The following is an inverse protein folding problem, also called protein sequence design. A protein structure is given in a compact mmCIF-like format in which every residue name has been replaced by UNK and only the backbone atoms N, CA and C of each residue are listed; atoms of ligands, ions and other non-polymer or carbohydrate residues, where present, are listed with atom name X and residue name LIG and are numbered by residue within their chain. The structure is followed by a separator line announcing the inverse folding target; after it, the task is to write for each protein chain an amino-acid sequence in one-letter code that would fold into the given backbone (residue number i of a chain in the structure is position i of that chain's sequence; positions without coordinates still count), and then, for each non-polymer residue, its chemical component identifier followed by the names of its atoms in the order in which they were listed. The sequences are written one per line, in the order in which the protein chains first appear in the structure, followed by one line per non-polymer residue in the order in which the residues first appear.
data_IF_043252069149
#
_entry.id   IF_043252069149
#
_cell.length_a   1.000
_cell.length_b   1.000
_cell.length_c   1.000
_cell.angle_alpha   90.00
_cell.angle_beta   90.00
_cell.angle_gamma   90.00
#
_symmetry.space_group_name_H-M   'P 1'
#
loop_
_entity.id
_entity.type
_entity.pdbx_description
1 polymer ?
#
# COMPACT_ATOMS: atom_id res chain seq x y z
N UNK A 1 18.52 5.95 -6.60
CA UNK A 1 18.78 6.57 -5.26
C UNK A 1 16.94 6.68 -5.07
N UNK A 2 16.50 5.29 -4.11
CA UNK A 2 15.18 5.64 -4.02
C UNK A 2 15.50 6.04 -2.55
N UNK A 3 14.55 6.82 -2.07
CA UNK A 3 14.53 8.08 -1.03
C UNK A 3 14.30 6.69 0.43
N UNK A 4 15.52 6.80 1.36
CA UNK A 4 14.85 5.35 2.12
C UNK A 4 14.71 6.00 3.50
N UNK A 5 14.92 7.34 3.34
CA UNK A 5 14.46 7.99 4.88
C UNK A 5 14.40 9.77 4.25
N UNK A 6 13.18 9.93 4.85
CA UNK A 6 12.85 12.24 4.50
C UNK A 6 12.04 12.22 5.89
N UNK A 7 12.67 13.23 6.33
CA UNK A 7 11.58 13.95 7.10
C UNK A 7 10.90 12.80 8.29
N UNK A 8 11.35 12.13 9.05
CA UNK A 8 10.94 10.75 9.37
C UNK A 8 10.06 9.71 9.44
N UNK A 9 10.03 9.73 7.61
CA UNK A 9 9.46 8.83 7.22
C UNK A 9 10.43 7.83 6.60
N UNK A 10 9.96 6.41 6.45
CA UNK A 10 10.84 5.63 5.77
C UNK A 10 10.13 4.87 4.66
N UNK A 11 10.51 4.52 3.99
CA UNK A 11 10.26 3.93 2.68
C UNK A 11 10.98 2.45 2.01
N UNK A 12 9.90 1.38 2.42
CA UNK A 12 10.74 -0.10 2.26
C UNK A 12 10.27 -0.43 0.46
N UNK A 13 10.76 -0.62 -0.84
CA UNK A 13 10.47 -1.15 -2.16
C UNK A 13 10.91 -2.90 -2.31
N UNK A 14 9.88 -2.82 -3.21
CA UNK A 14 10.31 -4.12 -3.80
C UNK A 14 10.84 -4.23 -5.24
N UNK A 15 11.69 -5.40 -5.17
CA UNK A 15 12.61 -5.30 -6.65
C UNK A 15 12.11 -4.90 -8.14
N UNK A 16 10.96 -4.25 -8.25
CA UNK A 16 10.21 -4.00 -9.41
C UNK A 16 9.91 -2.09 -9.00
N UNK A 17 10.57 -1.36 -7.90
CA UNK A 17 10.42 -0.60 -7.11
C UNK A 17 8.61 -0.09 -7.09
N UNK A 18 7.83 -1.03 -6.27
CA UNK A 18 6.34 -0.86 -5.72
C UNK A 18 7.04 -0.48 -4.34
N UNK A 19 6.33 0.33 -3.67
CA UNK A 19 6.27 0.54 -2.40
C UNK A 19 5.46 -0.58 -1.71
N UNK A 20 6.27 -1.24 -0.81
CA UNK A 20 5.59 -2.35 0.22
C UNK A 20 5.04 -1.99 1.57
N UNK A 21 6.00 -0.56 2.10
CA UNK A 21 5.83 -0.43 3.36
C UNK A 21 6.41 0.92 3.22
N UNK A 22 5.53 1.95 4.23
CA UNK A 22 5.76 3.29 4.48
C UNK A 22 5.70 3.33 6.34
N UNK A 23 6.67 3.93 6.64
CA UNK A 23 6.98 3.96 8.26
C UNK A 23 7.07 5.63 8.64
N UNK A 24 6.08 6.49 9.15
CA UNK A 24 6.36 7.69 9.81
C UNK A 24 5.27 7.54 10.87
N UNK A 25 6.56 8.50 11.71
CA UNK A 25 6.49 8.48 13.70
C UNK A 25 5.73 7.11 14.50
N UNK A 26 5.87 6.33 13.54
CA UNK A 26 5.44 5.17 14.59
C UNK A 26 3.85 4.15 14.08
N UNK A 27 3.72 4.75 12.58
CA UNK A 27 2.67 4.52 11.86
C UNK A 27 3.22 3.31 10.35
N UNK A 28 2.90 2.43 10.35
CA UNK A 28 3.43 1.73 9.46
C UNK A 28 2.03 1.24 8.74
N UNK A 29 2.02 1.37 7.44
CA UNK A 29 0.92 1.41 6.32
C UNK A 29 1.85 0.34 5.15
N UNK A 30 1.28 -0.74 5.18
CA UNK A 30 2.02 -1.68 4.11
C UNK A 30 0.85 -1.84 2.58
N UNK A 31 1.38 -2.32 1.64
CA UNK A 31 1.17 -2.08 0.19
C UNK A 31 1.32 -3.64 -0.25
N UNK A 32 -0.24 -4.18 -0.87
CA UNK A 32 0.39 -4.84 -1.83
C UNK A 32 0.11 -4.62 -3.43
N UNK A 33 0.32 -5.12 -4.39
CA UNK A 33 0.37 -4.93 -5.55
C UNK A 33 -0.19 -5.85 -6.43
N UNK A 34 0.13 -5.84 -7.73
CA UNK A 34 -0.33 -7.17 -8.63
C UNK A 34 0.61 -7.19 -9.43
N UNK A 35 0.38 -8.74 -10.26
CA UNK A 35 1.59 -8.61 -11.15
C UNK A 35 1.78 -7.56 -12.29
N UNK A 36 0.83 -6.62 -12.85
CA UNK A 36 1.06 -5.29 -13.44
C UNK A 36 1.36 -4.17 -12.35
N UNK A 37 1.95 -4.19 -11.90
CA UNK A 37 2.79 -3.15 -10.87
C UNK A 37 1.02 -2.12 -10.79
N UNK A 38 -0.28 -3.06 -10.23
CA UNK A 38 -0.77 -2.51 -9.75
C UNK A 38 -1.50 -2.13 -8.22
N UNK A 39 -1.76 -1.05 -7.28
CA UNK A 39 -1.61 -1.44 -5.90
C UNK A 39 -2.90 -2.43 -5.60
N UNK A 40 -3.21 -3.47 -4.81
CA UNK A 40 -4.44 -4.56 -4.79
C UNK A 40 -4.81 -3.62 -3.18
N UNK A 41 -4.07 -3.37 -2.01
CA UNK A 41 -4.47 -2.96 -1.30
C UNK A 41 -3.52 -2.01 -0.38
N UNK A 42 -3.75 -1.21 0.37
CA UNK A 42 -3.52 -0.75 1.48
C UNK A 42 -3.56 -0.62 2.99
N UNK A 43 -3.21 -1.19 4.02
CA UNK A 43 -3.31 -1.29 5.25
C UNK A 43 -2.73 -0.78 6.14
N UNK A 44 -3.22 -0.33 7.36
CA UNK A 44 -3.30 1.14 8.56
C UNK A 44 -3.60 0.67 9.26
N UNK A 45 -2.93 0.34 11.05
CA UNK A 45 -3.89 -0.13 11.91
C UNK A 45 -4.85 -0.90 12.01
N UNK A 46 -4.72 -1.92 11.18
CA UNK A 46 -6.43 -2.40 10.83
C UNK A 46 -7.50 -2.03 9.87
N UNK A 47 -6.89 -1.02 9.35
CA UNK A 47 -7.64 -0.82 8.84
C UNK A 47 -7.27 -0.78 7.16
N UNK A 48 -7.88 -1.38 5.99
CA UNK A 48 -7.65 -2.19 4.74
C UNK A 48 -8.36 -1.21 3.79
N UNK A 49 -7.78 -0.98 2.70
CA UNK A 49 -8.54 -0.50 1.68
C UNK A 49 -7.84 -1.48 0.35
N UNK A 50 -8.66 -1.82 -0.27
CA UNK A 50 -8.75 -3.10 -1.21
C UNK A 50 -9.36 -1.74 -2.67
N UNK A 51 -8.18 -1.99 -3.69
CA UNK A 51 -8.54 -1.80 -5.04
C UNK A 51 -8.93 -2.80 -5.98
N UNK A 52 -9.69 -2.80 -7.27
CA UNK A 52 -10.28 -3.59 -8.15
C UNK A 52 -10.19 -2.99 -9.42
N UNK A 53 -9.13 -3.35 -10.75
CA UNK A 53 -9.53 -3.41 -11.98
C UNK A 53 -9.75 -3.57 -13.07
N UNK A 54 -10.18 -3.74 -13.69
CA UNK A 54 -10.58 -4.11 -15.41
C UNK A 54 -9.68 -4.47 -16.03
N UNK A 55 -9.87 -5.37 -17.20
CA UNK A 55 -8.51 -6.14 -18.03
C UNK A 55 -7.60 -4.82 -18.74
N UNK A 56 -8.40 -3.79 -18.92
CA UNK A 56 -7.67 -2.38 -19.31
C UNK A 56 -6.96 -1.66 -18.39
N UNK A 57 -6.21 -1.98 -17.12
CA UNK A 57 -6.24 -1.32 -16.10
C UNK A 57 -6.48 0.08 -15.57
N UNK A 58 -8.44 0.39 -15.58
CA UNK A 58 -8.73 1.04 -15.17
C UNK A 58 -9.65 0.74 -13.87
N UNK A 59 -9.62 1.61 -12.52
CA UNK A 59 -9.57 1.32 -11.63
C UNK A 59 -11.06 1.09 -10.91
N UNK A 60 -12.07 0.41 -10.88
CA UNK A 60 -13.15 0.07 -10.99
C UNK A 60 -14.01 0.00 -9.46
N UNK A 61 -13.54 -0.62 -8.68
CA UNK A 61 -13.68 -0.19 -7.10
C UNK A 61 -12.52 0.06 -6.17
N UNK A 62 -13.10 0.84 -5.26
CA UNK A 62 -12.52 1.44 -3.79
C UNK A 62 -12.90 0.45 -2.53
N UNK A 63 -12.66 -0.64 -1.66
CA UNK A 63 -13.25 -0.48 -0.31
C UNK A 63 -12.84 -0.39 0.32
N UNK A 64 -13.21 0.18 1.78
CA UNK A 64 -12.57 -0.11 2.87
C UNK A 64 -13.24 -0.80 3.72
N UNK A 65 -12.63 -1.57 4.84
CA UNK A 65 -12.55 -2.57 5.86
C UNK A 65 -11.92 -2.21 6.86
N UNK A 66 -12.93 -2.06 8.16
CA UNK A 66 -11.89 -2.08 9.25
C UNK A 66 -12.18 -3.02 10.29
N UNK A 67 -10.68 -3.87 10.29
CA UNK A 67 -10.51 -4.54 10.82
C UNK A 67 -10.59 -4.40 12.68
N UNK A 68 -11.48 -4.45 13.32
CA UNK A 68 -11.40 -4.50 15.05
C UNK A 68 -11.75 -5.94 15.47
N UNK A 69 -10.79 -5.94 15.31
CA UNK A 69 -10.98 -7.33 16.52
C UNK A 69 -11.14 -7.11 17.96
N UNK A 70 -12.32 -7.53 18.39
CA UNK A 70 -13.08 -7.65 19.66
C UNK A 70 -12.58 -8.28 20.53
#
# INVERSE_FOLDING_TARGET
NLLKDYAGTHYTWDERGNLIERSRNGEITTFTWDGFNRMRSAETFGETTHFSYDALGRRIAKRSEHDVTL
#
